data_IF_078468975922
#
_entry.id   IF_078468975922
#
_cell.length_a   1.000
_cell.length_b   1.000
_cell.length_c   1.000
_cell.angle_alpha   90.00
_cell.angle_beta   90.00
_cell.angle_gamma   90.00
#
_symmetry.space_group_name_H-M   'P 1'
#
loop_
_entity.id
_entity.type
_entity.pdbx_description
1 polymer ?
#
# COMPACT_ATOMS: atom_id res chain seq x y z
N UNK A 1 -43.47 -9.67 -14.04
CA UNK A 1 -42.01 -9.17 -14.50
C UNK A 1 -41.98 -7.50 -13.98
N UNK A 2 -40.96 -7.10 -14.00
CA UNK A 2 -39.33 -7.86 -13.11
C UNK A 2 -39.15 -8.24 -11.42
N UNK A 3 -38.85 -8.90 -11.03
CA UNK A 3 -37.95 -8.12 -10.21
C UNK A 3 -36.50 -7.68 -9.97
N UNK A 4 -36.21 -6.95 -9.51
CA UNK A 4 -34.84 -6.37 -10.09
C UNK A 4 -34.33 -6.50 -9.26
N UNK A 5 -32.70 -7.43 -9.32
CA UNK A 5 -32.02 -8.02 -8.31
C UNK A 5 -31.11 -6.96 -8.46
N UNK A 6 -31.08 -6.05 -7.30
CA UNK A 6 -30.03 -4.79 -7.67
C UNK A 6 -29.41 -5.09 -6.00
N UNK A 7 -28.76 -5.82 -5.38
CA UNK A 7 -27.76 -6.22 -4.96
C UNK A 7 -26.57 -5.21 -5.64
N UNK A 8 -26.12 -4.50 -4.88
CA UNK A 8 -24.92 -3.31 -5.14
C UNK A 8 -24.29 -3.67 -3.51
N UNK A 9 -23.75 -5.12 -3.68
CA UNK A 9 -22.76 -5.00 -2.45
C UNK A 9 -21.61 -4.09 -2.96
N UNK A 10 -21.65 -2.66 -2.71
CA UNK A 10 -20.74 -1.75 -3.14
C UNK A 10 -19.47 -1.14 -1.69
N UNK A 11 -19.68 -2.89 -0.90
CA UNK A 11 -19.11 -2.56 0.65
C UNK A 11 -17.47 -1.67 -0.69
N UNK A 12 -17.44 -0.50 -0.61
CA UNK A 12 -16.05 0.39 -0.47
C UNK A 12 -15.26 0.05 0.67
N UNK A 13 -14.33 -1.30 0.45
CA UNK A 13 -13.47 -1.64 1.93
C UNK A 13 -13.05 -0.51 2.71
N UNK A 14 -13.84 -0.90 3.53
CA UNK A 14 -13.38 -0.33 4.68
C UNK A 14 -12.32 -1.18 5.98
N UNK A 15 -12.26 -2.26 5.03
CA UNK A 15 -11.87 -3.39 5.56
C UNK A 15 -10.22 -3.13 5.07
N UNK A 16 -9.43 -2.05 4.31
CA UNK A 16 -8.29 -1.97 4.18
C UNK A 16 -7.57 -1.44 4.97
N UNK A 17 -7.78 -0.65 5.70
CA UNK A 17 -6.95 -0.32 6.85
C UNK A 17 -5.75 -1.08 7.85
N UNK A 18 -6.72 -1.94 8.23
CA UNK A 18 -6.13 -3.46 9.12
C UNK A 18 -5.77 -4.47 8.39
N UNK A 19 -5.42 -4.45 7.27
CA UNK A 19 -4.80 -5.68 6.55
C UNK A 19 -3.77 -5.49 5.49
N UNK A 20 -3.18 -3.86 5.37
CA UNK A 20 -1.56 -4.29 4.81
C UNK A 20 -0.53 -4.90 4.75
N UNK A 21 -0.10 -5.12 6.26
CA UNK A 21 0.44 -5.74 6.54
C UNK A 21 1.30 -6.95 5.46
N UNK A 22 2.38 -7.02 5.21
CA UNK A 22 3.14 -7.63 4.50
C UNK A 22 2.92 -7.51 3.12
N UNK A 23 1.93 -6.47 2.29
CA UNK A 23 1.90 -6.09 0.87
C UNK A 23 3.17 -5.08 0.62
N UNK A 24 3.08 -6.07 -0.92
CA UNK A 24 4.02 -4.50 -1.03
C UNK A 24 3.73 -3.21 -1.62
N UNK A 25 4.80 -2.10 -1.45
CA UNK A 25 4.42 -0.90 -1.57
C UNK A 25 5.64 -0.12 -2.57
N UNK A 26 5.12 0.85 -3.35
CA UNK A 26 6.53 1.62 -4.32
C UNK A 26 6.18 2.94 -3.65
N UNK A 27 7.25 3.49 -3.40
CA UNK A 27 7.53 4.70 -2.98
C UNK A 27 7.11 6.16 -4.03
N UNK A 28 6.43 7.27 -3.92
CA UNK A 28 6.00 7.77 -4.64
C UNK A 28 6.40 9.98 -4.65
N UNK A 29 6.65 9.62 -3.23
CA UNK A 29 7.24 11.29 -2.68
C UNK A 29 7.72 10.64 -1.54
N UNK A 30 8.60 11.34 -0.92
CA UNK A 30 9.05 11.46 0.27
C UNK A 30 9.41 13.06 0.74
N UNK A 31 8.89 13.73 2.01
CA UNK A 31 9.32 14.54 2.78
C UNK A 31 10.73 15.10 2.89
N UNK A 32 10.91 13.57 3.82
CA UNK A 32 12.59 13.26 4.51
C UNK A 32 13.03 13.14 3.56
N UNK A 33 14.31 14.59 3.28
CA UNK A 33 15.71 15.06 2.47
C UNK A 33 16.69 14.34 2.99
N UNK A 34 16.77 13.33 4.56
CA UNK A 34 17.60 12.80 5.19
C UNK A 34 17.62 11.38 5.24
N UNK A 35 17.02 11.09 4.74
CA UNK A 35 16.67 9.50 3.58
C UNK A 35 17.39 9.40 2.59
N UNK A 36 17.24 8.00 2.27
CA UNK A 36 17.78 7.55 0.72
C UNK A 36 17.37 6.86 0.15
N UNK A 37 16.27 6.53 0.38
CA UNK A 37 14.92 6.42 -0.32
C UNK A 37 14.53 7.66 -1.43
N UNK A 38 14.35 6.99 -2.49
CA UNK A 38 13.85 7.81 -3.95
C UNK A 38 12.92 7.30 -4.19
N UNK A 39 11.57 8.18 -4.68
CA UNK A 39 10.51 7.24 -5.83
C UNK A 39 11.15 6.71 -6.77
N UNK A 40 9.99 5.47 -6.67
CA UNK A 40 10.13 3.98 -7.23
C UNK A 40 10.76 2.87 -6.66
N UNK A 41 11.32 3.02 -5.14
CA UNK A 41 11.81 2.24 -3.62
C UNK A 41 10.62 1.23 -3.57
N UNK A 42 10.98 -0.06 -3.75
CA UNK A 42 10.05 -0.86 -3.07
C UNK A 42 9.92 -1.48 -2.05
N UNK A 43 9.59 -1.57 -1.09
CA UNK A 43 9.06 -1.89 0.20
C UNK A 43 8.22 -3.15 0.92
N UNK A 44 7.99 -3.47 1.82
CA UNK A 44 6.73 -4.13 2.74
C UNK A 44 6.51 -3.72 3.59
N UNK A 45 5.08 -3.70 3.50
CA UNK A 45 4.91 -2.96 5.28
C UNK A 45 4.40 -4.18 5.99
N UNK A 46 5.28 -3.90 7.17
CA UNK A 46 5.27 -4.45 8.08
C UNK A 46 4.30 -4.48 9.57
N UNK A 47 3.25 -2.72 9.46
CA UNK A 47 2.55 -2.45 10.15
C UNK A 47 2.50 -1.36 9.94
N UNK A 48 2.01 -0.66 11.36
CA UNK A 48 1.86 0.89 11.47
C UNK A 48 1.70 0.85 13.44
N UNK A 49 2.61 2.00 13.35
CA UNK A 49 2.69 2.11 15.07
C UNK A 49 1.78 2.91 15.53
N UNK A 50 1.68 3.04 17.05
CA UNK A 50 0.90 3.99 17.45
C UNK A 50 0.74 5.37 17.48
N UNK A 51 1.60 5.52 16.50
CA UNK A 51 1.78 7.04 16.45
C UNK A 51 1.22 7.21 14.85
N UNK A 52 0.65 6.26 14.20
CA UNK A 52 0.07 6.23 12.61
C UNK A 52 1.01 6.14 11.82
N UNK A 53 2.61 5.96 11.91
CA UNK A 53 3.43 5.95 10.97
C UNK A 53 3.69 4.45 10.69
N UNK A 54 3.41 4.41 9.24
CA UNK A 54 3.28 2.82 8.23
C UNK A 54 4.95 2.74 8.49
N UNK A 55 5.06 1.25 8.92
CA UNK A 55 6.36 0.39 9.18
C UNK A 55 6.64 -0.65 7.92
N UNK A 56 7.84 0.23 7.12
CA UNK A 56 7.83 -0.11 5.84
C UNK A 56 9.48 -0.77 5.87
N UNK A 57 9.69 -2.30 5.49
CA UNK A 57 10.76 -2.88 5.32
C UNK A 57 11.29 -2.73 3.99
N UNK A 58 11.93 -1.95 3.16
CA UNK A 58 12.62 -1.20 1.77
C UNK A 58 13.50 -2.62 1.84
N UNK A 59 13.51 -2.86 0.33
CA UNK A 59 14.63 -3.61 -0.40
C UNK A 59 16.14 -3.40 0.07
N UNK A 60 16.54 -1.91 -0.11
CA UNK A 60 17.89 -1.16 0.09
C UNK A 60 18.08 -1.64 1.65
N UNK A 61 17.41 -2.54 2.51
CA UNK A 61 17.46 -2.52 3.63
C UNK A 61 17.51 -1.92 4.68
N UNK A 62 16.54 -0.16 4.14
CA UNK A 62 16.38 0.74 4.72
C UNK A 62 14.88 0.30 5.69
N UNK A 63 14.65 1.17 7.10
CA UNK A 63 13.48 0.53 8.04
C UNK A 63 12.87 2.21 8.20
N UNK A 64 12.76 2.96 6.85
CA UNK A 64 12.09 4.06 7.16
C UNK A 64 10.32 3.86 7.57
N UNK A 65 9.53 4.26 8.56
CA UNK A 65 8.62 4.89 8.24
C UNK A 65 7.39 5.71 7.48
N UNK A 66 6.46 6.00 6.62
CA UNK A 66 6.23 6.95 6.26
C UNK A 66 5.24 7.46 6.92
N UNK A 67 5.09 8.54 6.85
CA UNK A 67 3.57 9.39 7.12
C UNK A 67 2.24 9.68 6.34
N UNK A 68 1.60 8.66 6.43
CA UNK A 68 0.29 9.23 5.14
C UNK A 68 -0.02 10.63 5.21
N UNK A 69 0.00 11.79 5.63
CA UNK A 69 0.15 12.69 5.46
C UNK A 69 0.85 13.22 4.80
N UNK A 70 2.13 13.31 4.95
CA UNK A 70 3.21 13.94 4.20
C UNK A 70 3.95 13.17 2.91
N UNK A 71 3.86 11.77 3.31
CA UNK A 71 4.60 11.19 2.11
C UNK A 71 3.64 10.12 1.46
N UNK A 72 3.77 10.25 0.25
CA UNK A 72 2.86 9.16 -1.06
C UNK A 72 3.47 7.82 -1.43
N UNK A 73 2.66 6.99 -1.38
CA UNK A 73 3.01 5.63 -2.10
C UNK A 73 1.81 4.58 -2.42
N UNK A 74 2.25 3.79 -3.61
CA UNK A 74 0.95 2.82 -4.14
C UNK A 74 1.12 1.29 -3.15
N UNK A 75 0.16 0.92 -3.16
CA UNK A 75 0.62 -0.79 -3.03
C UNK A 75 0.05 -1.25 -3.84
N UNK A 76 1.34 -2.10 -4.28
CA UNK A 76 0.72 -2.83 -5.21
C UNK A 76 0.30 -4.52 -5.07
N UNK A 77 -1.00 -4.15 -5.99
CA UNK A 77 -1.74 -5.62 -5.21
C UNK A 77 -1.64 -6.70 -5.80
N UNK A 78 -0.77 -6.45 -6.96
CA UNK A 78 -0.15 -7.50 -8.07
C UNK A 78 1.05 -8.70 -7.32
N UNK A 79 0.87 -9.58 -7.28
CA UNK A 79 2.18 -9.89 -7.15
C UNK A 79 2.68 -9.96 -8.82
N UNK A 80 3.63 -9.44 -9.43
CA UNK A 80 4.39 -9.60 -10.80
C UNK A 80 3.67 -10.52 -11.37
N UNK A 81 2.65 -10.39 -12.49
CA UNK A 81 1.56 -10.95 -13.42
C UNK A 81 2.06 -12.30 -13.58
N UNK A 82 0.33 -13.30 -13.35
CA UNK A 82 0.03 -14.68 -14.05
C UNK A 82 -1.13 -14.06 -14.40
N UNK A 83 -1.56 -13.30 -15.34
CA UNK A 83 -2.48 -12.92 -16.54
C UNK A 83 -2.13 -12.43 -17.50
N UNK A 84 -2.45 -12.97 -18.93
CA UNK A 84 -2.61 -14.03 -19.55
C UNK A 84 -2.09 -14.00 -20.94
N UNK A 85 -0.79 -14.78 -21.55
CA UNK A 85 -0.61 -15.35 -22.69
C UNK A 85 -1.86 -15.96 -23.39
N UNK A 86 -2.59 -15.51 -24.11
CA UNK A 86 -3.34 -16.37 -24.99
C UNK A 86 -4.32 -15.12 -25.93
#
# INVERSE_FOLDING_TARGET
>A
MPHDPGDTSGGKSEADSATRRGRRIRLLFISDSHTRLQPGALGTITGVDSQGILRVKWDDGSRLGLLSDQDEFEILDQPPDTSSTG
#
